data_IF_598436703769
#
_entry.id   IF_598436703769
#
_cell.length_a   1.000
_cell.length_b   1.000
_cell.length_c   1.000
_cell.angle_alpha   90.00
_cell.angle_beta   90.00
_cell.angle_gamma   90.00
#
_symmetry.space_group_name_H-M   'P 1'
#
loop_
_entity.id
_entity.type
_entity.pdbx_description
1 polymer ?
#
# COMPACT_ATOMS: atom_id res chain seq x y z
N UNK A 1 30.57 20.27 -16.82
CA UNK A 1 28.93 20.00 -16.81
C UNK A 1 28.81 18.81 -16.41
N UNK A 2 28.20 19.01 -15.27
CA UNK A 2 27.42 17.72 -15.02
C UNK A 2 26.16 17.38 -15.67
N UNK A 3 26.73 16.14 -16.23
CA UNK A 3 25.01 15.83 -17.21
C UNK A 3 23.99 15.70 -15.97
N UNK A 4 22.78 15.89 -15.96
CA UNK A 4 21.63 16.37 -15.34
C UNK A 4 21.39 14.64 -15.48
N UNK A 5 21.44 13.89 -14.49
CA UNK A 5 20.99 12.64 -14.74
C UNK A 5 19.46 12.96 -15.11
N UNK A 6 18.84 11.52 -16.02
CA UNK A 6 17.97 11.73 -16.91
C UNK A 6 16.69 11.69 -15.91
N UNK A 7 15.89 13.02 -15.39
CA UNK A 7 14.67 13.11 -14.68
C UNK A 7 13.74 11.89 -15.56
N UNK A 8 13.38 10.48 -14.58
CA UNK A 8 12.51 9.85 -15.28
C UNK A 8 10.74 10.66 -15.46
N UNK A 9 10.50 11.25 -15.78
CA UNK A 9 9.45 11.62 -16.27
C UNK A 9 8.00 10.87 -16.52
N UNK A 10 6.62 10.38 -15.35
CA UNK A 10 5.84 9.38 -14.87
C UNK A 10 4.83 9.99 -14.39
N UNK A 11 3.62 9.31 -15.61
CA UNK A 11 2.42 9.77 -15.14
C UNK A 11 1.54 9.15 -13.99
N UNK A 12 2.45 8.87 -12.87
CA UNK A 12 1.92 8.10 -11.86
C UNK A 12 1.69 9.54 -10.85
N UNK A 13 0.99 9.73 -10.13
CA UNK A 13 0.40 10.42 -9.16
C UNK A 13 0.54 10.21 -7.94
N UNK A 14 0.14 8.77 -7.40
CA UNK A 14 0.69 8.31 -6.18
C UNK A 14 1.62 7.63 -5.69
N UNK A 15 2.41 7.39 -6.68
CA UNK A 15 3.74 6.48 -6.41
C UNK A 15 4.68 7.57 -7.09
N UNK A 16 5.95 7.66 -5.99
CA UNK A 16 7.07 8.10 -6.00
C UNK A 16 8.13 6.84 -6.43
N UNK A 17 8.38 7.20 -7.78
CA UNK A 17 8.92 6.32 -8.33
C UNK A 17 10.68 6.88 -8.55
N UNK A 18 11.01 8.18 -8.24
CA UNK A 18 12.20 8.95 -8.38
C UNK A 18 12.89 8.98 -7.77
N UNK A 19 12.75 8.16 -6.78
CA UNK A 19 13.80 8.25 -6.08
C UNK A 19 14.30 7.19 -5.37
N UNK A 20 13.49 5.72 -6.03
CA UNK A 20 13.96 4.06 -6.11
C UNK A 20 13.63 3.78 -4.94
N UNK A 21 13.40 4.27 -3.77
CA UNK A 21 13.60 4.18 -2.38
C UNK A 21 13.30 2.61 -1.62
N UNK A 22 12.20 2.31 -1.97
CA UNK A 22 11.63 0.82 -2.00
C UNK A 22 12.50 -0.47 -2.59
N UNK A 23 12.81 0.14 -4.31
CA UNK A 23 14.09 -0.63 -4.81
C UNK A 23 15.48 -1.20 -4.25
N UNK A 24 15.52 0.25 -3.58
CA UNK A 24 17.34 0.07 -2.79
C UNK A 24 16.46 -0.86 -1.14
N UNK A 25 15.44 -0.34 -0.35
CA UNK A 25 15.39 -0.90 0.60
C UNK A 25 14.98 -2.88 0.65
N UNK A 26 14.51 -2.76 -0.72
CA UNK A 26 14.48 -4.49 -1.08
C UNK A 26 15.86 -4.82 -1.20
N UNK A 27 16.54 -4.49 -1.79
CA UNK A 27 18.08 -5.28 -2.19
C UNK A 27 18.77 -4.77 -0.84
N UNK A 28 18.72 -4.18 -0.05
CA UNK A 28 19.47 -4.40 1.16
C UNK A 28 18.56 -5.09 2.12
N UNK A 29 17.77 -6.39 1.45
CA UNK A 29 16.84 -7.06 2.36
C UNK A 29 15.81 -6.33 3.34
N UNK A 30 15.73 -4.74 3.41
CA UNK A 30 15.65 -4.29 5.06
C UNK A 30 13.81 -5.04 4.73
N UNK A 31 13.26 -5.03 3.69
CA UNK A 31 11.72 -4.90 3.26
C UNK A 31 11.52 -6.10 2.36
N UNK A 32 10.59 -6.97 2.87
CA UNK A 32 10.32 -8.09 2.14
C UNK A 32 8.83 -7.83 1.57
N UNK A 33 9.13 -8.12 0.38
CA UNK A 33 7.62 -7.50 -0.73
C UNK A 33 7.12 -9.11 -0.68
N UNK A 34 6.09 -9.38 -0.45
CA UNK A 34 5.27 -10.75 -0.86
C UNK A 34 3.82 -10.21 -1.47
N UNK A 35 3.67 -11.10 -2.93
CA UNK A 35 2.92 -10.39 -3.37
C UNK A 35 0.99 -10.87 -3.36
N UNK A 36 0.66 -9.85 -3.13
CA UNK A 36 -1.26 -10.34 -2.96
C UNK A 36 -2.11 -9.66 -3.56
N UNK A 37 -3.20 -10.54 -3.79
CA UNK A 37 -4.39 -10.67 -4.77
C UNK A 37 -4.65 -9.19 -4.37
N UNK A 38 -5.64 -7.97 -5.44
CA UNK A 38 -6.67 -7.68 -5.59
C UNK A 38 -7.55 -7.52 -4.74
N UNK A 39 -8.05 -8.86 -4.71
CA UNK A 39 -9.11 -8.90 -3.82
C UNK A 39 -8.91 -9.27 -1.85
N UNK A 40 -7.47 -9.14 -1.66
CA UNK A 40 -7.26 -9.18 -0.50
C UNK A 40 -6.12 -8.37 -0.17
N UNK A 41 -6.72 -7.09 -0.56
CA UNK A 41 -5.29 -5.65 -0.88
C UNK A 41 -6.30 -4.70 0.56
N UNK A 42 -5.47 -4.67 1.42
CA UNK A 42 -5.69 -4.50 2.88
C UNK A 42 -5.64 -2.63 2.61
N UNK A 43 -5.03 -2.29 2.00
CA UNK A 43 -4.73 -0.87 1.71
C UNK A 43 -5.75 0.22 1.05
N UNK A 44 -6.57 -1.06 0.11
CA UNK A 44 -8.13 -0.05 -0.37
C UNK A 44 -8.79 0.48 0.93
N UNK A 45 -8.67 -0.29 1.86
CA UNK A 45 -9.89 -0.07 3.08
C UNK A 45 -9.31 1.47 3.47
N UNK A 46 -8.62 2.32 3.16
CA UNK A 46 -7.48 2.85 3.70
C UNK A 46 -7.41 4.81 2.41
N UNK A 47 -7.67 3.99 1.39
CA UNK A 47 -7.65 4.54 0.05
C UNK A 47 -8.40 4.78 -1.38
N UNK A 48 -9.67 3.85 -0.79
CA UNK A 48 -11.26 4.06 -1.58
C UNK A 48 -12.56 4.21 -0.76
N UNK A 49 -13.49 4.32 -1.34
CA UNK A 49 -14.70 4.14 -0.76
C UNK A 49 -15.43 2.34 -1.32
N UNK A 50 -15.49 1.98 -0.06
CA UNK A 50 -15.35 0.14 -0.11
C UNK A 50 -17.15 0.11 -0.66
N UNK A 51 -17.10 -0.97 -1.17
CA UNK A 51 -18.72 -1.73 -0.85
C UNK A 51 -19.10 -1.97 0.86
N UNK A 52 -20.13 -2.33 1.10
CA UNK A 52 -20.37 -2.65 2.16
C UNK A 52 -19.57 -4.16 2.45
N UNK A 53 -19.69 -5.18 1.73
CA UNK A 53 -18.65 -6.30 1.66
C UNK A 53 -17.42 -6.79 2.13
N UNK A 54 -16.89 -5.35 1.20
CA UNK A 54 -15.44 -4.93 1.18
C UNK A 54 -15.22 -4.30 2.59
N UNK A 55 -15.52 -3.28 2.78
CA UNK A 55 -15.54 -2.73 4.15
C UNK A 55 -15.89 -3.59 5.54
N UNK A 56 -16.37 -4.44 5.62
CA UNK A 56 -16.99 -5.58 6.66
C UNK A 56 -15.04 -6.69 6.45
N UNK A 57 -14.98 -6.81 5.42
CA UNK A 57 -13.90 -7.55 5.36
C UNK A 57 -12.42 -6.67 5.84
N UNK A 58 -12.31 -5.41 5.96
CA UNK A 58 -11.55 -4.69 6.33
C UNK A 58 -11.56 -4.06 7.11
N UNK A 59 -13.04 -4.29 8.26
CA UNK A 59 -13.07 -4.04 9.87
C UNK A 59 -12.38 -5.50 10.37
N UNK A 60 -12.74 -6.79 9.51
CA UNK A 60 -11.82 -7.65 10.16
C UNK A 60 -10.79 -7.95 10.24
N UNK A 61 -9.92 -7.31 9.03
CA UNK A 61 -8.11 -7.05 9.11
C UNK A 61 -7.53 -6.25 9.88
N UNK A 62 -8.55 -5.14 10.65
CA UNK A 62 -8.37 -4.29 11.39
C UNK A 62 -8.32 -5.40 13.09
N UNK A 63 -8.72 -6.53 12.92
CA UNK A 63 -9.27 -6.78 14.36
C UNK A 63 -10.06 -6.10 15.07
N UNK A 64 -11.21 -5.22 14.75
CA UNK A 64 -12.18 -4.53 15.11
C UNK A 64 -13.03 -5.32 15.74
N UNK A 65 -13.52 -5.36 16.78
CA UNK A 65 -14.86 -5.68 17.68
C UNK A 65 -15.49 -5.02 17.97
N UNK A 66 -17.24 -5.54 18.56
CA UNK A 66 -18.23 -4.77 19.01
C UNK A 66 -17.75 -4.92 20.22
N UNK A 67 -17.80 -3.64 21.18
CA UNK A 67 -17.74 -3.48 22.53
C UNK A 67 -18.60 -4.25 23.24
N UNK A 68 -19.82 -4.10 22.57
CA UNK A 68 -21.05 -4.43 22.91
C UNK A 68 -21.55 -6.22 23.52
N UNK A 69 -20.58 -6.96 22.06
CA UNK A 69 -20.50 -8.24 21.81
C UNK A 69 -19.67 -8.78 23.43
N UNK A 70 -19.10 -7.65 24.20
CA UNK A 70 -18.33 -7.89 25.28
C UNK A 70 -18.49 -7.87 26.62
N UNK A 71 -19.83 -7.50 26.76
CA UNK A 71 -20.70 -7.17 28.14
C UNK A 71 -22.11 -8.15 27.98
#
# INVERSE_FOLDING_TARGET
>A
MLKESPKLVTKLKHIDIHQHWLRQEFSRDVIKLDWISTSKMPADGLTKCLSDQKHQNFIRQLNMVDFKSKI
#
